data_IF_759970688863
#
_entry.id   IF_759970688863
#
_cell.length_a   1.000
_cell.length_b   1.000
_cell.length_c   1.000
_cell.angle_alpha   90.00
_cell.angle_beta   90.00
_cell.angle_gamma   90.00
#
_symmetry.space_group_name_H-M   'P 1'
#
loop_
_entity.id
_entity.type
_entity.pdbx_description
1 polymer ?
#
# COMPACT_ATOMS: atom_id res chain seq x y z
N UNK A 1 0.67 2.93 19.71
CA UNK A 1 1.39 2.55 18.09
C UNK A 1 0.54 2.01 17.57
N UNK A 2 -0.61 2.42 16.68
CA UNK A 2 -1.65 2.01 15.65
C UNK A 2 -1.66 1.88 14.49
N UNK A 3 -2.01 1.48 13.17
CA UNK A 3 -2.02 1.59 12.56
C UNK A 3 -3.61 2.45 12.26
N UNK A 4 -3.63 3.31 11.26
CA UNK A 4 -4.89 4.49 11.10
C UNK A 4 -5.28 4.44 9.68
N UNK A 5 -4.77 4.09 8.66
CA UNK A 5 -4.64 4.02 7.15
C UNK A 5 -3.52 3.30 6.15
N UNK A 6 -4.12 2.60 5.72
CA UNK A 6 -3.39 2.08 4.03
C UNK A 6 -4.03 2.83 2.78
N UNK A 7 -2.79 2.74 2.11
CA UNK A 7 -3.34 3.71 1.15
C UNK A 7 -1.99 2.87 0.13
N UNK A 8 -2.56 2.69 -1.48
CA UNK A 8 -1.82 2.17 -2.43
C UNK A 8 -1.97 3.31 -3.53
N UNK A 9 -0.62 3.20 -4.02
CA UNK A 9 -0.66 4.36 -5.59
C UNK A 9 0.82 3.46 -6.15
N UNK A 10 -0.12 3.62 -7.72
CA UNK A 10 0.17 2.82 -8.91
C UNK A 10 1.19 3.72 -9.10
N UNK A 11 2.38 3.39 -9.70
CA UNK A 11 3.62 4.20 -10.36
C UNK A 11 3.79 3.44 -11.82
N UNK A 12 3.82 4.10 -12.68
CA UNK A 12 4.33 3.78 -14.21
C UNK A 12 5.76 3.41 -14.28
N UNK A 13 6.35 2.74 -14.64
CA UNK A 13 5.12 1.64 -15.75
C UNK A 13 4.91 -0.05 -14.97
N UNK A 14 5.34 -0.17 -13.80
CA UNK A 14 4.87 -1.33 -13.18
C UNK A 14 4.43 -1.03 -11.53
N UNK A 15 5.21 0.09 -10.98
CA UNK A 15 5.20 -0.31 -9.13
C UNK A 15 4.07 0.17 -8.63
N UNK A 16 3.58 -0.74 -7.50
CA UNK A 16 2.65 -0.12 -6.62
C UNK A 16 3.62 0.20 -5.27
N UNK A 17 3.31 1.10 -4.91
CA UNK A 17 3.71 1.16 -3.62
C UNK A 17 2.62 1.62 -2.33
N UNK A 18 2.46 1.53 -0.98
CA UNK A 18 1.80 1.20 -0.13
C UNK A 18 2.34 2.03 0.89
N UNK A 19 1.29 3.19 1.46
CA UNK A 19 1.88 3.74 2.71
C UNK A 19 1.14 2.87 3.80
N UNK A 20 1.77 3.03 4.83
CA UNK A 20 1.30 2.73 6.28
C UNK A 20 1.15 3.97 7.17
N UNK A 21 0.19 4.57 7.30
CA UNK A 21 0.31 5.52 8.41
C UNK A 21 -0.02 4.97 9.80
N UNK A 22 0.06 5.67 11.09
CA UNK A 22 -0.20 5.56 12.35
C UNK A 22 -0.15 6.72 13.10
N UNK A 23 -1.26 6.35 13.93
CA UNK A 23 -1.38 7.47 14.99
C UNK A 23 -0.09 8.28 15.62
N UNK A 24 0.87 7.87 15.78
CA UNK A 24 1.90 8.10 15.89
C UNK A 24 2.55 9.21 15.01
N UNK A 25 2.16 9.18 14.04
CA UNK A 25 2.64 10.11 12.98
C UNK A 25 3.94 9.84 11.69
N UNK A 26 4.12 8.62 12.51
CA UNK A 26 5.13 8.05 11.60
C UNK A 26 4.27 7.03 10.31
N UNK A 27 5.29 7.07 9.22
CA UNK A 27 4.65 6.43 8.07
C UNK A 27 5.56 5.49 7.39
N UNK A 28 5.15 4.29 7.60
CA UNK A 28 5.77 3.42 6.70
C UNK A 28 5.74 3.06 5.26
N UNK A 29 6.55 2.95 4.19
CA UNK A 29 6.32 2.18 2.66
C UNK A 29 6.89 1.24 2.83
N UNK A 30 6.07 0.54 1.85
CA UNK A 30 6.44 -1.04 1.11
C UNK A 30 5.87 -0.60 -0.32
N UNK A 31 6.60 -2.00 -0.51
CA UNK A 31 6.07 -2.31 -2.37
C UNK A 31 5.24 -3.80 -2.21
N UNK A 32 3.84 -3.61 -2.20
CA UNK A 32 3.56 -5.09 -2.37
C UNK A 32 2.99 -5.74 -3.66
N UNK A 33 3.73 -5.42 -4.88
CA UNK A 33 3.49 -5.81 -6.14
C UNK A 33 3.73 -7.30 -6.14
N UNK A 34 3.24 -8.40 -6.86
CA UNK A 34 3.53 -8.92 -7.17
C UNK A 34 3.73 -8.62 -9.32
N UNK A 35 4.87 -9.23 -10.11
CA UNK A 35 4.77 -8.02 -11.02
C UNK A 35 3.29 -8.76 -12.19
N UNK A 36 3.34 -7.71 -12.90
CA UNK A 36 1.99 -7.53 -13.71
C UNK A 36 0.82 -8.04 -13.19
N UNK A 37 0.56 -7.64 -11.91
CA UNK A 37 -0.66 -7.77 -11.04
C UNK A 37 -0.85 -6.45 -9.87
N UNK A 38 -0.06 -5.53 -10.01
CA UNK A 38 -0.89 -4.16 -9.69
C UNK A 38 -2.02 -3.98 -8.78
N UNK A 39 -3.20 -4.07 -9.67
CA UNK A 39 -4.53 -4.01 -9.71
C UNK A 39 -5.05 -5.05 -8.70
N UNK A 40 -4.88 -6.36 -8.48
CA UNK A 40 -5.65 -7.59 -7.95
C UNK A 40 -4.49 -6.73 -6.43
N UNK A 41 -3.48 -6.84 -6.49
CA UNK A 41 -2.19 -6.36 -5.13
C UNK A 41 -3.13 -5.04 -4.03
N UNK A 42 -3.27 -4.20 -5.16
CA UNK A 42 -4.14 -3.35 -4.75
C UNK A 42 -5.60 -3.45 -4.00
N UNK A 43 -6.05 -4.57 -4.45
CA UNK A 43 -7.70 -4.50 -4.27
C UNK A 43 -7.25 -5.53 -2.83
N UNK A 44 -6.49 -6.35 -3.17
CA UNK A 44 -6.01 -7.30 -1.70
C UNK A 44 -5.94 -6.75 -0.44
N UNK A 45 -5.29 -4.78 -0.68
CA UNK A 45 -4.53 -4.33 0.41
C UNK A 45 -5.50 -3.61 0.85
N UNK A 46 -6.93 -3.07 0.14
CA UNK A 46 -8.15 -2.56 -0.05
C UNK A 46 -8.49 -3.67 0.98
N UNK A 47 -9.17 -4.50 0.88
CA UNK A 47 -10.02 -5.85 1.73
C UNK A 47 -9.42 -5.67 3.08
N UNK A 48 -8.67 -5.27 3.26
CA UNK A 48 -7.82 -5.64 5.20
C UNK A 48 -7.45 -3.75 5.62
N UNK A 49 -7.58 -3.03 4.53
CA UNK A 49 -7.42 -1.46 4.94
C UNK A 49 -8.32 -0.93 6.10
#
# INVERSE_FOLDING_TARGET
MKITKLETFKVKPRFLFLKIHTDQGITGLGEPITEGRADTCAAAVQEIA
#
